data_IF_791830691164
#
_entry.id   IF_791830691164
#
_cell.length_a   1.000
_cell.length_b   1.000
_cell.length_c   1.000
_cell.angle_alpha   90.00
_cell.angle_beta   90.00
_cell.angle_gamma   90.00
#
_symmetry.space_group_name_H-M   'P 1'
#
loop_
_entity.id
_entity.type
_entity.pdbx_description
1 polymer ?
#
# COMPACT_ATOMS: atom_id res chain seq x y z
N UNK A 1 -27.41 7.29 8.00
CA UNK A 1 -27.22 6.41 9.08
C UNK A 1 -28.55 5.97 9.36
N UNK A 2 -29.08 4.57 9.59
CA UNK A 2 -29.62 4.47 10.78
C UNK A 2 -28.33 3.77 11.55
N UNK A 3 -28.39 3.99 12.53
CA UNK A 3 -27.90 3.85 13.95
C UNK A 3 -28.77 2.66 14.46
N UNK A 4 -28.66 1.50 14.47
CA UNK A 4 -29.15 0.41 14.53
C UNK A 4 -28.91 0.22 16.36
N UNK A 5 -29.63 0.53 17.11
CA UNK A 5 -29.37 0.06 18.52
C UNK A 5 -29.81 -1.27 18.68
N UNK A 6 -28.86 -2.05 18.86
CA UNK A 6 -28.85 -3.41 18.79
C UNK A 6 -28.23 -3.56 20.54
N UNK A 7 -29.10 -3.79 21.19
CA UNK A 7 -28.67 -4.25 22.75
C UNK A 7 -29.86 -3.98 23.68
N UNK A 8 -30.42 -5.06 24.46
CA UNK A 8 -31.68 -4.92 25.44
C UNK A 8 -30.82 -4.00 26.97
N UNK A 9 -31.99 -3.09 26.93
CA UNK A 9 -31.61 -2.66 28.33
C UNK A 9 -31.76 -3.21 29.59
N UNK A 10 -31.50 -4.04 29.94
CA UNK A 10 -31.42 -4.88 31.32
C UNK A 10 -30.30 -4.99 31.85
N UNK A 11 -28.58 -5.01 31.14
CA UNK A 11 -27.72 -4.75 31.73
C UNK A 11 -26.72 -3.77 31.81
N UNK A 12 -27.81 -2.32 31.88
CA UNK A 12 -26.98 -1.14 31.97
C UNK A 12 -26.18 -0.64 33.05
N UNK A 13 -26.46 -0.60 34.24
CA UNK A 13 -26.24 -0.20 35.80
C UNK A 13 -24.55 -0.70 36.04
N UNK A 14 -24.04 -1.29 35.33
CA UNK A 14 -22.54 -1.71 36.06
C UNK A 14 -21.28 -1.33 34.96
N UNK A 15 -21.56 -1.29 33.79
CA UNK A 15 -20.52 -1.15 33.18
C UNK A 15 -20.44 -0.16 31.71
N UNK A 16 -19.47 -0.20 31.57
CA UNK A 16 -19.12 0.83 30.20
C UNK A 16 -20.15 1.01 29.13
N UNK A 17 -21.05 2.27 28.19
CA UNK A 17 -21.49 1.99 26.73
C UNK A 17 -20.42 2.50 26.16
N UNK A 18 -19.75 1.76 25.06
CA UNK A 18 -19.06 2.26 24.31
C UNK A 18 -19.16 2.47 22.69
N UNK A 19 -19.71 3.96 22.02
CA UNK A 19 -19.54 3.94 21.08
C UNK A 19 -18.17 4.63 20.19
N UNK A 20 -18.36 3.58 19.07
CA UNK A 20 -17.05 3.64 17.95
C UNK A 20 -17.56 4.08 16.76
N UNK A 21 -17.26 5.26 16.46
CA UNK A 21 -18.08 5.94 14.94
C UNK A 21 -16.35 5.49 14.46
N UNK A 22 -16.64 5.05 13.53
CA UNK A 22 -15.45 4.82 12.31
C UNK A 22 -15.58 6.39 11.38
N UNK A 23 -14.38 6.28 10.61
CA UNK A 23 -14.63 7.50 9.47
C UNK A 23 -15.44 8.35 9.96
N UNK A 24 -15.23 9.23 10.94
CA UNK A 24 -16.22 9.91 11.82
C UNK A 24 -16.07 11.29 10.86
N UNK A 25 -14.89 11.72 9.68
CA UNK A 25 -15.08 12.62 9.05
C UNK A 25 -16.00 12.99 7.67
N UNK A 26 -16.61 11.62 7.97
CA UNK A 26 -17.94 11.64 7.31
C UNK A 26 -19.50 11.91 7.61
N UNK A 27 -19.40 12.70 8.98
CA UNK A 27 -20.64 12.83 9.36
C UNK A 27 -20.96 14.14 8.63
N UNK A 28 -22.11 14.47 8.80
CA UNK A 28 -22.66 15.82 8.30
C UNK A 28 -22.52 16.73 9.38
N UNK A 29 -22.18 18.03 9.07
CA UNK A 29 -22.33 19.25 9.98
C UNK A 29 -23.37 19.35 11.30
N UNK A 30 -24.64 19.02 10.73
CA UNK A 30 -25.91 18.44 11.68
C UNK A 30 -25.79 17.47 12.55
N UNK A 31 -25.19 16.30 11.99
CA UNK A 31 -24.54 15.66 12.86
C UNK A 31 -22.99 15.63 14.04
N UNK A 32 -22.29 16.36 13.85
CA UNK A 32 -21.41 17.41 14.63
C UNK A 32 -21.94 17.69 15.48
N UNK A 33 -22.82 18.92 15.29
CA UNK A 33 -23.50 19.52 16.08
C UNK A 33 -24.21 18.91 17.25
N UNK A 34 -25.06 17.84 16.52
CA UNK A 34 -25.89 17.12 17.85
C UNK A 34 -24.80 16.22 18.58
N UNK A 35 -23.98 15.71 18.15
CA UNK A 35 -22.63 15.04 19.07
C UNK A 35 -21.95 16.07 19.97
N UNK A 36 -21.85 17.26 19.70
CA UNK A 36 -21.57 18.18 20.70
C UNK A 36 -21.97 18.34 21.85
N UNK A 37 -23.24 18.57 22.18
CA UNK A 37 -24.00 18.45 23.05
C UNK A 37 -23.47 17.39 24.20
N UNK A 38 -23.35 15.93 23.38
CA UNK A 38 -23.42 14.47 24.66
C UNK A 38 -21.94 14.86 24.58
N UNK A 39 -20.54 15.56 24.12
CA UNK A 39 -19.50 15.28 24.02
C UNK A 39 -19.29 16.89 25.69
N UNK A 40 -19.86 17.58 25.39
CA UNK A 40 -19.80 18.53 26.32
C UNK A 40 -20.09 17.88 27.95
N UNK A 41 -21.47 17.75 28.02
CA UNK A 41 -21.48 16.76 29.01
C UNK A 41 -21.66 15.74 28.92
N UNK A 42 -20.70 14.79 28.86
CA UNK A 42 -21.24 13.10 28.92
C UNK A 42 -21.78 12.57 30.09
N UNK A 43 -22.76 11.50 30.12
CA UNK A 43 -22.65 10.75 31.24
C UNK A 43 -21.91 10.24 31.48
N UNK A 44 -21.44 9.59 32.54
CA UNK A 44 -20.10 9.09 33.32
C UNK A 44 -19.95 7.30 32.80
N UNK A 45 -20.81 7.12 31.84
CA UNK A 45 -21.03 5.51 31.99
C UNK A 45 -20.47 5.29 30.42
N UNK A 46 -20.82 6.93 29.30
CA UNK A 46 -20.57 6.85 28.25
C UNK A 46 -19.29 7.15 27.44
N UNK A 47 -18.73 6.38 26.98
CA UNK A 47 -17.38 6.49 26.28
C UNK A 47 -17.09 6.79 24.65
N UNK A 48 -17.16 7.89 23.63
CA UNK A 48 -16.44 8.12 22.72
C UNK A 48 -15.62 7.47 22.34
N UNK A 49 -15.38 6.57 20.98
CA UNK A 49 -14.04 6.67 20.19
C UNK A 49 -14.81 6.55 18.77
N UNK A 50 -14.11 8.12 18.65
CA UNK A 50 -14.13 8.55 17.23
C UNK A 50 -12.28 8.44 15.97
N UNK A 51 -12.49 7.34 15.23
CA UNK A 51 -11.87 7.11 14.45
C UNK A 51 -11.99 8.09 13.11
N UNK A 52 -10.31 8.26 12.27
CA UNK A 52 -10.62 9.27 11.31
C UNK A 52 -9.66 8.81 10.43
N UNK A 53 -9.29 9.07 9.26
CA UNK A 53 -7.84 9.30 8.55
C UNK A 53 -7.71 10.66 7.89
N UNK A 54 -8.53 11.68 8.07
CA UNK A 54 -8.63 13.06 7.89
C UNK A 54 -8.79 13.94 9.26
N UNK A 55 -8.12 13.97 9.97
CA UNK A 55 -7.94 14.35 11.34
C UNK A 55 -8.17 16.45 11.14
N UNK A 56 -8.03 16.75 9.83
CA UNK A 56 -8.27 18.47 9.45
C UNK A 56 -9.72 18.40 9.34
N UNK A 57 -10.39 17.52 8.76
CA UNK A 57 -11.96 17.94 8.75
C UNK A 57 -12.54 17.76 9.87
N UNK A 58 -12.03 17.30 11.16
CA UNK A 58 -12.64 17.42 12.04
C UNK A 58 -13.27 18.77 12.63
N UNK A 59 -14.42 19.35 13.16
CA UNK A 59 -14.71 20.26 13.63
C UNK A 59 -13.44 20.65 15.03
N UNK A 60 -12.95 21.52 14.97
CA UNK A 60 -12.36 21.78 16.32
C UNK A 60 -12.64 21.96 17.42
N UNK A 61 -13.66 22.40 17.44
CA UNK A 61 -15.07 21.95 18.82
C UNK A 61 -15.06 20.61 18.85
N UNK A 62 -14.91 19.60 18.17
CA UNK A 62 -15.14 18.66 18.54
C UNK A 62 -13.90 17.70 19.03
N UNK A 63 -12.59 18.11 18.41
CA UNK A 63 -11.14 18.15 18.63
C UNK A 63 -11.12 18.17 20.57
N UNK A 64 -11.34 20.05 20.77
CA UNK A 64 -10.79 20.60 22.33
C UNK A 64 -11.61 19.21 23.20
N UNK A 65 -12.18 18.63 23.05
CA UNK A 65 -12.80 17.60 23.59
C UNK A 65 -12.50 16.44 23.96
N UNK A 66 -11.92 15.56 22.79
CA UNK A 66 -11.35 14.68 22.77
C UNK A 66 -9.86 14.42 22.89
N UNK A 67 -9.12 13.52 23.49
CA UNK A 67 -8.17 13.09 23.63
C UNK A 67 -7.44 12.57 22.14
N UNK A 68 -6.47 12.80 21.94
CA UNK A 68 -6.00 12.08 20.50
C UNK A 68 -5.16 11.20 20.26
N UNK A 69 -4.88 10.81 19.69
CA UNK A 69 -3.94 9.86 19.44
C UNK A 69 -3.20 9.47 17.80
N UNK A 70 -2.25 9.68 17.46
CA UNK A 70 -2.02 10.01 16.69
C UNK A 70 -1.33 7.75 16.14
N UNK A 71 -2.31 7.82 15.32
CA UNK A 71 -1.18 6.03 14.42
C UNK A 71 -0.65 6.17 13.51
N UNK A 72 0.87 5.62 13.66
CA UNK A 72 2.04 5.83 12.70
C UNK A 72 1.49 4.79 11.56
N UNK A 73 2.21 4.51 10.84
CA UNK A 73 2.64 3.52 9.84
C UNK A 73 3.57 2.86 10.38
N UNK A 74 3.48 1.23 10.59
CA UNK A 74 3.90 0.40 11.09
C UNK A 74 5.54 0.11 10.01
N UNK A 75 6.61 -0.10 10.22
CA UNK A 75 7.63 -0.35 9.58
C UNK A 75 7.67 -1.94 8.97
N UNK A 76 8.27 -2.05 8.08
CA UNK A 76 8.38 -3.28 7.39
C UNK A 76 8.94 -4.21 7.90
N UNK A 77 9.91 -4.03 8.93
CA UNK A 77 10.81 -5.51 9.72
C UNK A 77 9.30 -5.28 11.05
N UNK A 78 8.92 -4.87 11.42
CA UNK A 78 7.95 -4.95 12.32
C UNK A 78 6.77 -6.09 11.64
N UNK A 79 5.99 -5.39 10.98
CA UNK A 79 5.13 -6.29 10.24
C UNK A 79 5.55 -7.80 9.66
N UNK A 80 6.66 -8.20 9.22
CA UNK A 80 7.60 -8.73 8.92
C UNK A 80 7.93 -9.96 9.77
N UNK A 81 8.30 -9.44 11.27
CA UNK A 81 8.40 -10.56 12.39
C UNK A 81 7.03 -10.83 12.96
N UNK A 82 6.19 -10.06 12.68
CA UNK A 82 4.40 -10.33 13.30
C UNK A 82 3.75 -11.80 12.29
N UNK A 83 4.50 -11.44 11.07
CA UNK A 83 4.15 -12.41 9.86
C UNK A 83 4.57 -13.77 10.01
N UNK A 84 5.77 -13.38 10.30
CA UNK A 84 6.49 -14.72 10.64
C UNK A 84 6.44 -15.44 11.76
N UNK A 85 5.67 -14.77 13.08
CA UNK A 85 5.13 -15.49 14.31
C UNK A 85 4.04 -16.09 13.75
N UNK A 86 3.12 -15.24 13.26
CA UNK A 86 1.89 -15.85 12.76
C UNK A 86 1.77 -17.60 12.09
N UNK A 87 2.77 -17.29 10.88
CA UNK A 87 3.29 -18.84 10.15
C UNK A 87 3.55 -19.90 10.71
N UNK A 88 4.59 -19.39 11.87
CA UNK A 88 5.05 -20.23 13.14
C UNK A 88 3.65 -21.36 14.03
N UNK A 89 2.63 -20.28 13.66
CA UNK A 89 1.45 -21.09 15.06
C UNK A 89 0.67 -22.09 13.60
N UNK A 90 0.61 -21.18 12.68
CA UNK A 90 -0.76 -21.81 11.45
C UNK A 90 0.55 -23.15 11.11
N UNK A 91 1.35 -23.13 11.45
CA UNK A 91 2.86 -24.26 10.57
C UNK A 91 2.49 -24.00 9.02
N UNK A 92 2.29 -22.99 8.42
CA UNK A 92 2.87 -22.62 6.99
C UNK A 92 4.50 -22.12 6.85
N UNK A 93 5.02 -22.80 6.38
CA UNK A 93 6.38 -22.97 5.82
C UNK A 93 6.52 -21.81 4.89
N UNK A 94 7.47 -20.76 4.86
CA UNK A 94 7.47 -19.28 4.16
C UNK A 94 9.07 -19.23 3.91
N UNK A 95 9.06 -18.82 2.95
CA UNK A 95 10.80 -17.80 2.70
C UNK A 95 10.99 -15.76 3.33
N UNK A 96 11.66 -16.20 3.96
CA UNK A 96 12.10 -14.72 4.66
C UNK A 96 11.48 -13.57 3.28
N UNK A 97 12.30 -14.16 2.34
CA UNK A 97 11.79 -12.86 1.03
C UNK A 97 10.58 -12.91 0.56
N UNK A 98 9.78 -13.61 0.63
CA UNK A 98 8.24 -13.43 0.67
C UNK A 98 7.47 -12.94 1.68
N UNK A 99 7.68 -13.45 3.11
CA UNK A 99 7.25 -12.47 3.93
C UNK A 99 7.63 -10.89 4.42
N UNK A 100 8.89 -10.61 3.87
CA UNK A 100 9.34 -9.40 3.49
C UNK A 100 8.58 -8.70 2.04
N UNK A 101 8.02 -9.55 1.44
CA UNK A 101 7.57 -8.33 -0.17
C UNK A 101 6.11 -8.30 0.69
N UNK A 102 5.55 -9.22 0.99
CA UNK A 102 4.11 -9.06 1.75
C UNK A 102 4.23 -7.83 2.52
N UNK A 103 5.02 -7.59 3.74
CA UNK A 103 4.87 -6.36 4.16
C UNK A 103 5.42 -5.11 3.88
N UNK A 104 6.00 -5.23 2.79
CA UNK A 104 6.65 -4.43 1.64
C UNK A 104 5.10 -3.47 0.83
N UNK A 105 4.59 -4.59 0.43
CA UNK A 105 3.57 -4.18 -0.15
C UNK A 105 1.57 -3.65 0.44
N UNK A 106 2.22 -4.07 1.87
CA UNK A 106 0.97 -3.76 2.71
C UNK A 106 1.33 -1.92 3.19
N UNK A 107 2.28 -1.43 2.95
CA UNK A 107 2.61 -0.16 2.59
C UNK A 107 2.90 0.37 4.48
N UNK A 108 2.64 -0.32 5.46
CA UNK A 108 2.58 0.06 6.61
C UNK A 108 1.04 -0.37 7.62
N UNK A 109 0.75 -0.79 6.83
CA UNK A 109 -1.12 -1.31 7.04
C UNK A 109 -0.32 -2.91 7.09
N UNK A 110 -1.24 -3.17 8.96
CA UNK A 110 -0.76 -4.84 9.38
C UNK A 110 -2.22 -5.74 8.89
N UNK A 111 -3.22 -4.47 8.34
CA UNK A 111 -4.32 -5.32 8.01
C UNK A 111 -4.22 -5.99 6.56
N UNK A 112 -3.77 -4.60 5.46
CA UNK A 112 -3.27 -5.41 4.49
C UNK A 112 -2.37 -6.27 4.34
N UNK A 113 -1.48 -6.21 5.35
CA UNK A 113 0.21 -7.67 5.19
C UNK A 113 -1.57 -8.51 5.55
N UNK A 114 -2.29 -8.83 6.10
CA UNK A 114 -2.75 -10.15 6.79
C UNK A 114 -3.69 -10.66 5.60
N UNK A 115 -4.14 -9.65 5.23
CA UNK A 115 -5.11 -10.06 3.74
C UNK A 115 -4.47 -10.37 2.94
N UNK A 116 -3.20 -10.03 2.43
CA UNK A 116 -2.44 -10.07 1.43
C UNK A 116 -1.56 -11.49 1.72
N UNK A 117 -0.96 -11.63 2.65
CA UNK A 117 -0.16 -12.73 3.10
C UNK A 117 -1.59 -14.15 3.55
N UNK A 118 -3.03 -14.14 3.79
CA UNK A 118 -4.23 -14.85 3.90
C UNK A 118 -4.49 -15.19 2.32
N UNK A 119 -4.60 -14.33 1.39
CA UNK A 119 -4.53 -14.51 -0.09
C UNK A 119 -3.46 -15.47 -0.71
N UNK A 120 -2.17 -15.54 -0.44
CA UNK A 120 -1.28 -16.29 -0.58
C UNK A 120 -1.43 -17.68 -0.23
N UNK A 121 -1.61 -17.36 0.81
CA UNK A 121 -1.69 -19.20 1.58
C UNK A 121 -2.94 -20.06 0.57
N UNK A 122 -4.14 -19.18 0.91
CA UNK A 122 -5.27 -19.60 0.13
C UNK A 122 -5.03 -20.02 -1.16
N UNK A 123 -3.92 -19.60 -2.01
CA UNK A 123 -3.79 -19.97 -3.42
C UNK A 123 -2.62 -20.93 -3.63
N UNK A 124 -1.84 -21.19 -2.47
CA UNK A 124 -1.07 -22.64 -2.42
C UNK A 124 -0.84 -22.98 -1.67
N UNK A 125 -2.48 -23.66 -0.78
CA UNK A 125 -2.89 -24.30 0.23
C UNK A 125 -1.94 -25.42 0.19
N UNK A 126 -1.29 -25.91 1.66
CA UNK A 126 -0.21 -26.86 2.02
C UNK A 126 0.83 -27.13 1.29
N UNK A 127 1.12 -25.82 0.52
CA UNK A 127 2.85 -25.77 0.30
C UNK A 127 3.49 -25.09 0.24
N UNK A 128 4.96 -24.58 0.17
CA UNK A 128 5.95 -23.86 1.27
C UNK A 128 5.75 -22.42 0.24
N UNK A 129 5.44 -21.42 0.90
CA UNK A 129 5.11 -20.44 0.55
C UNK A 129 6.53 -19.91 -0.30
N UNK A 130 6.38 -19.73 -1.30
CA UNK A 130 7.95 -19.14 -1.83
C UNK A 130 7.80 -17.91 -2.34
N UNK A 131 9.03 -16.80 -2.53
CA UNK A 131 8.96 -15.42 -3.10
C UNK A 131 8.18 -15.44 -4.59
N UNK A 132 8.27 -16.51 -5.58
CA UNK A 132 8.02 -16.26 -6.73
C UNK A 132 5.99 -16.74 -6.63
N UNK A 133 5.77 -17.59 -5.80
CA UNK A 133 4.26 -17.50 -5.57
C UNK A 133 3.41 -16.65 -4.94
N UNK A 134 4.35 -15.92 -4.00
CA UNK A 134 3.82 -14.46 -3.56
C UNK A 134 3.66 -13.07 -4.69
N UNK A 135 4.91 -13.19 -5.88
CA UNK A 135 4.73 -12.27 -7.04
C UNK A 135 3.47 -12.15 -7.73
N UNK A 136 3.60 -13.86 -8.15
CA UNK A 136 2.48 -14.16 -8.65
C UNK A 136 0.70 -13.90 -8.16
N UNK A 137 0.38 -14.43 -7.29
CA UNK A 137 -0.49 -13.96 -6.36
C UNK A 137 -0.52 -12.25 -6.33
N UNK A 138 -0.15 -11.56 -5.47
CA UNK A 138 0.15 -10.23 -5.83
C UNK A 138 0.18 -9.18 -7.13
N UNK A 139 0.41 -10.32 -8.53
CA UNK A 139 0.58 -9.36 -9.69
C UNK A 139 1.62 -8.51 -9.49
N UNK A 140 2.23 -8.67 -8.89
CA UNK A 140 3.90 -8.00 -9.19
C UNK A 140 4.59 -8.51 -10.08
N UNK A 141 5.49 -7.86 -11.10
CA UNK A 141 6.40 -7.77 -12.39
C UNK A 141 7.82 -7.92 -11.65
N UNK A 142 8.27 -8.85 -11.95
CA UNK A 142 9.60 -9.04 -11.77
C UNK A 142 10.47 -7.69 -12.13
N UNK A 143 11.58 -7.89 -11.22
CA UNK A 143 12.81 -6.58 -11.74
C UNK A 143 13.30 -6.41 -13.08
N UNK A 144 13.39 -8.54 -13.32
CA UNK A 144 13.58 -8.05 -14.68
C UNK A 144 12.59 -7.68 -15.84
N UNK A 145 11.56 -7.46 -15.73
CA UNK A 145 10.56 -6.84 -17.09
C UNK A 145 10.68 -5.17 -16.75
N UNK A 146 11.12 -4.80 -16.14
CA UNK A 146 10.84 -3.62 -15.97
C UNK A 146 12.79 -3.10 -16.59
N UNK A 147 13.44 -3.77 -16.04
CA UNK A 147 15.46 -3.84 -16.68
C UNK A 147 15.24 -3.79 -17.98
N UNK A 148 14.55 -5.00 -18.65
CA UNK A 148 14.51 -4.92 -20.03
C UNK A 148 13.32 -3.68 -20.76
N UNK A 149 12.28 -3.55 -19.85
CA UNK A 149 11.57 -2.41 -20.79
C UNK A 149 12.15 -1.07 -20.52
N UNK A 150 12.99 -0.75 -19.96
CA UNK A 150 14.05 0.70 -19.46
C UNK A 150 14.90 0.37 -20.34
N UNK A 151 15.33 -0.46 -21.04
CA UNK A 151 16.54 -0.91 -21.73
C UNK A 151 16.00 -0.35 -23.04
N UNK A 152 14.97 -1.06 -23.12
CA UNK A 152 14.13 -1.16 -24.38
C UNK A 152 13.88 0.45 -24.78
N UNK A 153 13.45 1.38 -23.83
CA UNK A 153 12.85 2.84 -23.92
C UNK A 153 14.35 3.70 -23.88
N UNK A 154 15.58 3.55 -23.64
CA UNK A 154 16.64 3.74 -23.67
C UNK A 154 17.01 3.43 -25.07
N UNK A 155 17.20 2.43 -25.81
CA UNK A 155 17.22 2.56 -27.11
C UNK A 155 16.78 2.86 -27.27
N UNK A 156 15.27 3.42 -27.71
CA UNK A 156 14.09 3.92 -28.51
C UNK A 156 13.59 3.28 -29.42
N UNK A 157 13.53 1.74 -28.83
CA UNK A 157 12.83 0.67 -29.67
C UNK A 157 11.74 0.07 -29.45
N UNK A 158 10.58 1.22 -29.64
CA UNK A 158 9.13 1.60 -30.09
C UNK A 158 8.30 0.26 -30.13
N UNK A 159 8.71 -0.63 -31.09
CA UNK A 159 8.26 -1.89 -31.33
C UNK A 159 8.32 -2.95 -29.98
N UNK A 160 10.00 -3.22 -29.56
CA UNK A 160 10.21 -3.95 -28.32
C UNK A 160 9.15 -3.57 -27.47
N UNK A 161 9.13 -2.21 -26.90
CA UNK A 161 8.20 -1.60 -25.89
C UNK A 161 7.00 -2.10 -25.66
N UNK A 162 6.17 -1.71 -26.77
CA UNK A 162 4.71 -2.43 -27.37
C UNK A 162 4.72 -3.64 -26.90
N UNK A 163 5.66 -4.76 -27.76
CA UNK A 163 5.00 -6.11 -27.82
C UNK A 163 5.42 -6.77 -26.05
N UNK A 164 6.11 -5.77 -25.48
CA UNK A 164 6.28 -6.55 -23.84
C UNK A 164 5.54 -6.00 -22.89
N UNK A 165 5.02 -4.71 -23.19
CA UNK A 165 3.24 -4.56 -23.05
C UNK A 165 2.36 -5.03 -23.20
N UNK A 166 2.24 -5.47 -24.52
CA UNK A 166 1.07 -6.79 -24.95
C UNK A 166 1.76 -8.28 -23.98
N UNK A 167 2.48 -8.55 -24.24
CA UNK A 167 2.55 -9.37 -23.63
C UNK A 167 2.60 -9.59 -21.57
N UNK A 168 2.61 -8.48 -21.18
CA UNK A 168 2.35 -8.35 -20.17
C UNK A 168 0.43 -8.27 -19.86
N UNK A 169 -0.30 -7.49 -20.44
CA UNK A 169 -1.40 -7.49 -20.86
C UNK A 169 -2.00 -8.80 -20.83
N UNK A 170 -1.54 -9.55 -21.77
CA UNK A 170 -1.95 -11.00 -22.07
C UNK A 170 -1.66 -11.90 -20.78
N UNK A 171 -0.55 -11.77 -20.23
CA UNK A 171 -0.41 -12.41 -19.22
C UNK A 171 -1.39 -11.83 -17.90
N UNK A 172 -2.43 -11.03 -17.72
CA UNK A 172 -3.64 -10.69 -17.20
C UNK A 172 -3.19 -9.47 -16.24
N UNK A 173 -2.25 -8.68 -16.72
CA UNK A 173 -1.51 -7.90 -15.22
C UNK A 173 -2.20 -6.66 -15.40
N UNK A 174 -2.95 -6.16 -14.27
CA UNK A 174 -3.40 -4.50 -14.09
C UNK A 174 -2.19 -3.45 -14.56
N UNK A 175 -3.16 -2.71 -15.52
CA UNK A 175 -2.03 -1.58 -16.21
C UNK A 175 -1.41 -0.58 -15.25
N UNK A 176 -2.91 -0.74 -14.52
CA UNK A 176 -2.06 0.83 -13.35
C UNK A 176 -0.99 0.17 -12.26
N UNK A 177 -1.77 -1.22 -11.67
CA UNK A 177 -0.38 -1.52 -10.80
C UNK A 177 1.23 -2.00 -11.75
N UNK A 178 1.00 -1.67 -12.92
CA UNK A 178 2.49 -1.87 -13.34
C UNK A 178 2.64 -0.57 -13.54
N UNK A 179 2.24 0.26 -13.76
CA UNK A 179 2.34 2.07 -13.88
C UNK A 179 3.03 2.23 -12.76
N UNK A 180 2.48 1.80 -11.33
CA UNK A 180 2.92 2.33 -9.86
C UNK A 180 4.31 1.37 -9.86
N UNK A 181 4.44 -0.10 -9.93
CA UNK A 181 5.66 -0.41 -9.61
C UNK A 181 6.95 -0.24 -10.96
N UNK A 182 6.28 0.23 -12.03
CA UNK A 182 8.05 0.95 -13.18
C UNK A 182 8.13 2.03 -12.06
N UNK A 183 7.04 2.61 -11.43
CA UNK A 183 7.19 4.27 -11.15
C UNK A 183 8.43 4.53 -9.97
N UNK A 184 7.84 2.78 -9.38
CA UNK A 184 8.94 2.43 -7.94
C UNK A 184 10.45 2.15 -8.78
N UNK A 185 10.04 1.24 -9.46
CA UNK A 185 11.63 0.73 -10.42
C UNK A 185 12.52 2.01 -10.75
N UNK A 186 11.87 3.05 -11.47
CA UNK A 186 12.71 4.63 -11.44
C UNK A 186 13.10 4.97 -10.51
N UNK A 187 12.26 4.88 -9.20
CA UNK A 187 12.89 6.12 -8.17
C UNK A 187 13.83 4.64 -7.16
N UNK A 188 13.89 3.71 -7.10
CA UNK A 188 15.25 2.52 -7.10
C UNK A 188 16.29 2.94 -7.73
N UNK A 189 15.69 3.18 -8.83
CA UNK A 189 16.93 3.62 -9.79
C UNK A 189 18.11 5.07 -9.11
N UNK A 190 17.12 6.16 -8.95
CA UNK A 190 17.39 7.44 -8.83
C UNK A 190 18.21 7.10 -7.34
N UNK A 191 17.65 6.38 -6.13
CA UNK A 191 18.07 6.19 -5.28
C UNK A 191 19.51 5.75 -5.24
N UNK A 192 19.88 4.59 -6.08
CA UNK A 192 21.02 3.49 -6.25
C UNK A 192 21.77 4.51 -7.06
N UNK A 193 21.77 5.73 -7.53
CA UNK A 193 22.28 6.65 -8.42
C UNK A 193 22.96 7.83 -7.29
N UNK A 194 22.08 8.33 -6.03
CA UNK A 194 22.02 9.63 -5.57
C UNK A 194 22.14 9.29 -4.37
N UNK A 195 22.39 7.84 -3.59
CA UNK A 195 22.95 7.33 -2.22
C UNK A 195 23.92 6.67 -1.85
N UNK A 196 24.87 7.09 -1.02
CA UNK A 196 25.97 6.42 -0.75
C UNK A 196 25.85 5.10 -0.05
N UNK A 197 24.60 4.99 1.18
CA UNK A 197 24.37 3.91 1.65
C UNK A 197 23.48 3.27 1.63
N UNK A 198 23.36 2.26 -0.08
CA UNK A 198 22.15 1.60 -0.41
C UNK A 198 21.43 0.46 0.15
N UNK A 199 22.35 -0.20 0.78
CA UNK A 199 21.47 -1.67 2.21
C UNK A 199 20.54 -1.01 2.99
N UNK A 200 20.60 0.80 3.56
CA UNK A 200 19.53 0.79 4.35
C UNK A 200 18.48 1.36 3.72
N UNK A 201 18.43 1.99 2.44
CA UNK A 201 17.61 2.72 1.71
C UNK A 201 16.75 1.61 0.93
N UNK A 202 17.47 0.95 0.27
CA UNK A 202 16.39 0.02 -0.58
C UNK A 202 16.83 -1.68 0.06
N UNK A 203 15.34 -1.91 0.19
CA UNK A 203 14.70 -3.62 0.55
C UNK A 203 14.97 -4.46 -0.52
N UNK A 204 16.19 -4.36 -1.36
CA UNK A 204 16.42 -5.17 -2.58
C UNK A 204 17.69 -6.57 -2.14
N UNK A 205 17.64 -7.39 -2.87
CA UNK A 205 18.57 -8.66 -2.56
C UNK A 205 19.81 -7.78 -3.30
N UNK A 206 20.95 -8.85 -2.69
CA UNK A 206 22.26 -8.09 -3.25
C UNK A 206 22.48 -8.21 -4.68
N UNK A 207 22.16 -8.73 -5.03
CA UNK A 207 21.98 -9.51 -6.96
C UNK A 207 21.67 -8.13 -7.38
N UNK A 208 19.78 -8.15 -6.77
CA UNK A 208 19.22 -6.96 -7.70
C UNK A 208 20.37 -5.70 -7.43
N UNK A 209 20.86 -5.66 -6.33
CA UNK A 209 21.20 -4.06 -5.88
C UNK A 209 22.41 -3.66 -7.09
N UNK A 210 23.14 -4.85 -7.42
CA UNK A 210 24.53 -5.09 -8.51
C UNK A 210 23.44 -4.14 -9.84
N UNK A 211 22.69 -5.11 -9.89
CA UNK A 211 21.86 -4.50 -11.45
C UNK A 211 21.20 -3.65 -11.56
N UNK A 212 21.02 -3.15 -10.10
CA UNK A 212 20.00 -1.54 -9.94
C UNK A 212 21.16 -0.18 -10.31
N UNK A 213 22.13 -1.49 -9.65
CA UNK A 213 23.22 -0.07 -9.96
C UNK A 213 24.35 0.21 -11.49
N UNK A 214 24.53 -1.09 -11.78
CA UNK A 214 24.69 -0.80 -13.32
C UNK A 214 23.30 0.20 -14.06
N UNK A 215 22.27 0.17 -14.01
CA UNK A 215 21.02 0.03 -14.66
C UNK A 215 21.38 1.91 -14.08
N UNK A 216 21.21 2.44 -13.05
CA UNK A 216 21.68 3.95 -13.04
C UNK A 216 22.46 4.14 -13.45
N UNK A 217 23.63 3.77 -14.17
CA UNK A 217 24.74 4.78 -14.68
C UNK A 217 24.10 4.52 -16.13
N UNK A 218 23.22 3.74 -16.69
CA UNK A 218 23.06 3.97 -18.03
C UNK A 218 21.95 5.21 -18.11
N UNK A 219 21.31 5.79 -17.36
CA UNK A 219 20.48 7.02 -17.26
C UNK A 219 21.25 8.10 -16.27
N UNK A 220 20.95 9.29 -16.95
CA UNK A 220 21.43 10.12 -16.16
C UNK A 220 19.78 10.62 -15.12
N UNK A 221 20.58 11.82 -13.83
CA UNK A 221 19.38 11.98 -13.04
C UNK A 221 18.18 12.77 -13.36
N UNK A 222 18.39 14.15 -14.01
CA UNK A 222 17.70 14.45 -14.56
C UNK A 222 16.46 13.98 -15.70
N UNK A 223 17.25 12.91 -16.61
CA UNK A 223 16.46 11.55 -16.96
C UNK A 223 15.23 11.22 -16.39
N UNK A 224 15.80 10.54 -15.25
CA UNK A 224 15.21 9.81 -14.33
C UNK A 224 13.86 10.48 -13.23
N UNK A 225 14.28 11.84 -13.57
CA UNK A 225 12.99 12.69 -12.80
C UNK A 225 12.10 13.19 -13.71
N UNK A 226 12.52 13.16 -14.81
CA UNK A 226 11.35 13.52 -15.77
C UNK A 226 10.90 12.25 -16.24
N UNK A 227 11.32 10.72 -16.09
CA UNK A 227 10.45 9.64 -16.29
C UNK A 227 9.58 9.11 -14.86
N UNK A 228 9.84 9.56 -13.71
CA UNK A 228 9.85 9.53 -12.49
C UNK A 228 8.31 10.39 -12.70
N UNK A 229 8.26 11.61 -13.09
CA UNK A 229 7.56 12.66 -12.91
C UNK A 229 6.22 12.45 -14.64
N UNK A 230 6.88 11.94 -15.64
CA UNK A 230 5.58 11.37 -16.47
C UNK A 230 5.33 9.94 -15.83
N UNK A 231 5.39 9.34 -15.58
CA UNK A 231 4.88 7.88 -14.53
C UNK A 231 4.03 8.19 -13.52
N UNK A 232 4.51 9.23 -12.65
CA UNK A 232 3.31 9.68 -11.63
C UNK A 232 2.39 10.45 -12.00
N UNK A 233 2.44 11.02 -12.75
CA UNK A 233 1.06 11.75 -14.05
C UNK A 233 0.35 10.43 -14.33
N UNK A 234 0.66 9.97 -15.08
CA UNK A 234 0.31 8.36 -15.62
C UNK A 234 -0.81 7.60 -15.06
N UNK A 235 -0.09 7.72 -13.79
CA UNK A 235 -0.95 6.50 -12.28
C UNK A 235 -2.20 7.64 -11.77
N UNK A 236 -2.08 9.04 -11.78
CA UNK A 236 -3.35 9.36 -11.76
C UNK A 236 -4.03 9.80 -12.84
N UNK A 237 -3.71 9.35 -13.66
CA UNK A 237 -4.82 9.90 -14.83
C UNK A 237 -5.55 8.46 -14.95
N UNK A 238 -4.46 7.32 -14.66
CA UNK A 238 -5.43 5.78 -14.96
C UNK A 238 -6.34 5.74 -14.07
N UNK A 239 -6.29 6.23 -12.80
CA UNK A 239 -7.63 5.82 -12.10
C UNK A 239 -9.21 6.52 -12.83
N UNK A 240 -9.20 7.42 -14.07
CA UNK A 240 -10.51 7.17 -14.30
C UNK A 240 -10.32 7.23 -16.09
N UNK A 241 -9.10 6.65 -16.55
CA UNK A 241 -8.85 6.44 -17.78
C UNK A 241 -9.91 5.30 -18.39
N UNK A 242 -10.65 5.36 -19.13
CA UNK A 242 -11.44 3.97 -20.05
C UNK A 242 -10.21 3.78 -20.65
N UNK A 243 -9.38 3.75 -21.31
CA UNK A 243 -8.67 3.25 -22.44
C UNK A 243 -6.89 3.37 -21.99
N UNK A 244 -7.13 2.61 -20.96
CA UNK A 244 -5.73 3.24 -20.03
C UNK A 244 -4.49 2.39 -20.78
N UNK A 245 -4.57 1.58 -21.98
CA UNK A 245 -3.34 0.77 -22.61
C UNK A 245 -3.05 1.96 -23.26
N UNK A 246 -3.56 2.71 -24.06
CA UNK A 246 -3.28 3.48 -24.94
C UNK A 246 -2.84 4.80 -24.28
N UNK A 247 -3.03 5.19 -22.82
CA UNK A 247 -1.99 6.19 -22.18
C UNK A 247 -0.96 5.48 -21.75
N UNK A 248 -0.78 4.24 -21.32
CA UNK A 248 0.41 3.70 -21.10
C UNK A 248 1.22 3.86 -22.11
N UNK A 249 1.11 3.37 -23.32
CA UNK A 249 1.59 3.10 -24.75
C UNK A 249 2.35 4.42 -25.18
N UNK A 250 1.64 5.91 -24.88
CA UNK A 250 1.91 7.26 -25.10
C UNK A 250 2.73 7.58 -24.10
N UNK A 251 2.75 7.27 -23.03
CA UNK A 251 4.08 7.53 -22.22
C UNK A 251 5.48 6.77 -22.31
N UNK A 252 4.98 5.74 -22.67
CA UNK A 252 6.82 5.03 -23.39
C UNK A 252 7.88 5.37 -23.87
#
# INVERSE_FOLDING_TARGET
>A
IRLSLVGSEMCIRDRYKVYIIDEVHMLSIGAFNALLKTLEEPPEYVIFILATTEAHKIPITILSRCQRYDFKRISIETIADRLKELMVKEQVEVEDRAIRYVAKAADGSMRDALSLLDQCIAFYLGQKLTYDHVLEVLGAVDTDVFSKLLRQILERNVAAVLETVEELVMQGRELTQLTNDFTWYLRNLLLAKTSDNMEDVLDVSTENLQQLQEEAEMIEVGTLLRYIRIFSELSNQMRYAVQKRIHLEVAL
#
